data_IF_140650459030
#
_entry.id   IF_140650459030
#
_cell.length_a   1.000
_cell.length_b   1.000
_cell.length_c   1.000
_cell.angle_alpha   90.00
_cell.angle_beta   90.00
_cell.angle_gamma   90.00
#
_symmetry.space_group_name_H-M   'P 1'
#
loop_
_entity.id
_entity.type
_entity.pdbx_description
1 polymer ?
2 non-polymer ?
3 water ?
#
# COMPACT_ATOMS: atom_id res chain seq x y z
N UNK A 18 26.60 -2.16 -10.96
CA UNK A 18 26.25 -2.26 -9.51
C UNK A 18 24.74 -2.47 -9.43
N UNK A 19 24.01 -1.56 -10.11
CA UNK A 19 22.55 -1.62 -10.00
C UNK A 19 21.91 -1.91 -11.35
N UNK A 20 20.72 -2.52 -11.27
CA UNK A 20 19.88 -2.79 -12.42
C UNK A 20 19.10 -1.55 -12.86
N UNK A 21 19.29 -0.43 -12.17
CA UNK A 21 18.64 0.82 -12.48
C UNK A 21 19.58 1.89 -13.02
N UNK A 22 20.83 1.50 -13.32
CA UNK A 22 21.79 2.42 -13.89
C UNK A 22 21.39 2.76 -15.33
N UNK A 23 20.85 3.97 -15.51
CA UNK A 23 20.40 4.36 -16.85
C UNK A 23 18.89 4.49 -16.95
N UNK A 24 18.16 4.02 -15.92
CA UNK A 24 16.71 4.10 -15.95
C UNK A 24 16.25 5.55 -15.73
N UNK A 25 15.30 6.00 -16.55
CA UNK A 25 14.78 7.36 -16.43
C UNK A 25 13.27 7.39 -16.12
N UNK A 26 12.90 8.41 -15.35
CA UNK A 26 11.51 8.65 -14.97
C UNK A 26 10.93 9.71 -15.89
N UNK A 27 9.81 9.36 -16.51
CA UNK A 27 9.14 10.27 -17.43
C UNK A 27 7.80 10.72 -16.84
N UNK A 28 7.34 11.88 -17.27
CA UNK A 28 6.03 12.40 -16.91
C UNK A 28 5.18 12.52 -18.17
N UNK A 29 4.17 11.66 -18.31
CA UNK A 29 3.31 11.68 -19.48
C UNK A 29 2.06 12.51 -19.23
N UNK A 30 1.79 13.47 -20.09
CA UNK A 30 0.67 14.39 -20.00
C UNK A 30 -0.30 14.09 -21.12
N UNK A 31 -1.45 13.52 -20.78
CA UNK A 31 -2.48 13.19 -21.76
C UNK A 31 -3.56 14.27 -21.77
N UNK A 32 -4.06 14.58 -22.96
CA UNK A 32 -5.08 15.62 -23.14
C UNK A 32 -6.50 15.05 -23.11
N UNK A 33 -6.74 13.92 -23.77
CA UNK A 33 -8.08 13.34 -23.84
C UNK A 33 -8.13 11.89 -23.37
N UNK A 34 -9.34 11.32 -23.38
CA UNK A 34 -9.57 9.93 -23.01
C UNK A 34 -8.95 8.98 -24.03
N UNK A 35 -8.96 9.33 -25.29
CA UNK A 35 -8.39 8.59 -26.39
C UNK A 35 -6.91 8.27 -26.15
N UNK A 36 -6.19 9.21 -25.58
CA UNK A 36 -4.80 9.07 -25.23
C UNK A 36 -4.56 8.26 -23.95
N UNK A 37 -5.51 8.34 -23.00
CA UNK A 37 -5.45 7.57 -21.77
C UNK A 37 -5.33 6.07 -22.07
N UNK A 38 -6.10 5.59 -23.03
CA UNK A 38 -6.11 4.22 -23.50
C UNK A 38 -4.84 3.94 -24.30
N UNK A 39 -4.50 4.87 -25.19
CA UNK A 39 -3.33 4.79 -26.04
C UNK A 39 -2.08 4.50 -25.22
N UNK A 40 -1.81 5.38 -24.25
CA UNK A 40 -0.59 5.36 -23.45
C UNK A 40 -0.58 4.14 -22.53
N UNK A 41 -1.73 3.78 -22.01
CA UNK A 41 -1.90 2.69 -21.08
C UNK A 41 -1.53 1.35 -21.67
N UNK A 42 -2.05 1.02 -22.84
CA UNK A 42 -1.77 -0.22 -23.54
C UNK A 42 -0.30 -0.29 -23.95
N UNK A 43 0.24 0.85 -24.39
CA UNK A 43 1.63 0.90 -24.84
C UNK A 43 2.59 0.55 -23.70
N UNK A 44 2.37 1.16 -22.55
CA UNK A 44 3.14 0.91 -21.35
C UNK A 44 3.09 -0.57 -21.00
N UNK A 45 1.92 -1.20 -21.18
CA UNK A 45 1.72 -2.60 -20.84
C UNK A 45 2.44 -3.56 -21.76
N UNK A 46 2.37 -3.30 -23.05
CA UNK A 46 3.01 -4.16 -24.06
C UNK A 46 4.53 -4.02 -24.00
N UNK A 47 5.02 -2.87 -23.52
CA UNK A 47 6.43 -2.63 -23.36
C UNK A 47 6.87 -3.07 -21.96
N UNK A 48 5.93 -3.49 -21.16
CA UNK A 48 6.12 -3.89 -19.77
C UNK A 48 6.90 -2.90 -18.91
N UNK A 49 6.45 -1.65 -18.92
CA UNK A 49 7.09 -0.58 -18.15
C UNK A 49 6.54 -0.52 -16.72
N UNK A 50 7.32 0.09 -15.84
CA UNK A 50 6.92 0.31 -14.46
C UNK A 50 6.13 1.63 -14.36
N UNK A 51 4.81 1.51 -14.34
CA UNK A 51 3.91 2.63 -14.19
C UNK A 51 3.68 3.01 -12.73
N UNK A 52 4.34 4.05 -12.28
CA UNK A 52 4.18 4.55 -10.90
C UNK A 52 2.81 5.19 -10.69
N UNK A 53 2.33 5.95 -11.70
CA UNK A 53 1.01 6.58 -11.61
C UNK A 53 0.40 6.73 -12.99
N UNK A 54 -0.87 6.41 -13.12
CA UNK A 54 -1.55 6.50 -14.41
C UNK A 54 -1.79 7.93 -14.88
N UNK A 55 -1.64 8.15 -16.17
CA UNK A 55 -1.92 9.42 -16.81
C UNK A 55 -3.44 9.63 -17.00
N UNK A 56 -3.91 10.83 -16.67
CA UNK A 56 -5.29 11.22 -16.88
C UNK A 56 -5.33 12.72 -17.11
N UNK A 57 -6.21 13.22 -17.96
CA UNK A 57 -6.34 14.66 -18.18
C UNK A 57 -6.48 15.46 -16.90
N UNK A 58 -5.52 16.36 -16.65
CA UNK A 58 -5.50 17.18 -15.46
C UNK A 58 -4.53 16.72 -14.37
N UNK A 59 -4.01 15.51 -14.50
CA UNK A 59 -3.05 15.00 -13.52
C UNK A 59 -2.13 13.97 -14.17
N UNK A 60 -1.02 14.43 -14.76
CA UNK A 60 -0.06 13.62 -15.46
C UNK A 60 0.54 12.47 -14.65
N UNK A 61 0.85 11.37 -15.29
CA UNK A 61 1.36 10.22 -14.57
C UNK A 61 2.86 10.07 -14.71
N UNK A 62 3.43 9.17 -13.92
CA UNK A 62 4.86 8.91 -13.93
C UNK A 62 5.17 7.45 -14.27
N UNK A 63 6.20 7.26 -15.11
CA UNK A 63 6.58 5.90 -15.50
C UNK A 63 8.09 5.72 -15.53
N UNK A 64 8.57 4.58 -14.98
CA UNK A 64 9.99 4.29 -15.00
C UNK A 64 10.39 3.52 -16.25
N UNK A 65 11.21 4.09 -17.11
CA UNK A 65 11.60 3.52 -18.40
C UNK A 65 13.07 3.14 -18.46
N UNK A 66 13.34 1.88 -18.75
CA UNK A 66 14.70 1.34 -18.89
C UNK A 66 15.53 2.07 -19.93
N UNK A 67 16.86 2.03 -19.79
CA UNK A 67 17.76 2.70 -20.72
C UNK A 67 17.65 2.20 -22.15
N UNK A 68 17.44 0.90 -22.33
CA UNK A 68 17.34 0.29 -23.64
C UNK A 68 15.96 0.41 -24.24
N UNK A 69 15.09 1.21 -23.65
CA UNK A 69 13.73 1.41 -24.16
C UNK A 69 13.36 2.88 -24.21
N UNK A 70 14.25 3.75 -23.80
CA UNK A 70 14.04 5.19 -23.76
C UNK A 70 13.76 5.79 -25.13
N UNK A 71 14.50 5.34 -26.14
CA UNK A 71 14.35 5.83 -27.50
C UNK A 71 13.04 5.37 -28.13
N UNK A 72 12.68 4.10 -27.94
CA UNK A 72 11.45 3.54 -28.48
C UNK A 72 10.22 4.18 -27.81
N UNK A 73 10.34 4.41 -26.50
CA UNK A 73 9.26 4.93 -25.68
C UNK A 73 8.84 6.32 -26.13
N UNK A 74 9.81 7.24 -26.25
CA UNK A 74 9.54 8.62 -26.56
C UNK A 74 9.29 8.80 -28.05
N UNK A 75 9.65 7.81 -28.84
CA UNK A 75 9.39 7.77 -30.25
C UNK A 75 7.90 7.64 -30.51
N UNK A 76 7.26 6.74 -29.78
CA UNK A 76 5.84 6.48 -29.87
C UNK A 76 5.00 7.67 -29.40
N UNK A 77 5.43 8.30 -28.31
CA UNK A 77 4.71 9.44 -27.76
C UNK A 77 4.77 10.60 -28.75
N UNK A 78 5.91 10.79 -29.37
CA UNK A 78 6.11 11.84 -30.38
C UNK A 78 5.20 11.69 -31.61
N UNK A 79 5.06 10.48 -32.14
CA UNK A 79 4.21 10.22 -33.28
C UNK A 79 2.75 10.11 -32.91
N UNK A 80 2.46 9.98 -31.61
CA UNK A 80 1.09 9.94 -31.11
C UNK A 80 0.56 11.30 -30.67
N UNK A 81 1.43 12.31 -30.59
CA UNK A 81 1.05 13.62 -30.12
C UNK A 81 0.89 13.75 -28.61
N UNK A 82 1.44 12.82 -27.83
CA UNK A 82 1.31 12.82 -26.38
C UNK A 82 2.52 13.52 -25.76
N UNK A 83 2.29 14.56 -24.98
CA UNK A 83 3.32 15.26 -24.26
C UNK A 83 4.02 14.41 -23.20
N UNK A 84 5.31 14.66 -23.10
CA UNK A 84 6.07 13.97 -22.09
C UNK A 84 7.29 14.83 -21.78
N UNK A 85 7.86 14.38 -20.65
CA UNK A 85 9.15 15.03 -20.43
C UNK A 85 9.89 14.44 -19.26
N UNK A 86 11.23 14.45 -19.40
CA UNK A 86 12.28 13.86 -18.61
C UNK A 86 12.42 14.52 -17.23
N UNK A 87 12.04 13.75 -16.20
CA UNK A 87 12.13 14.20 -14.83
C UNK A 87 13.45 13.80 -14.19
N UNK A 88 13.81 12.54 -14.37
CA UNK A 88 15.01 11.94 -13.80
C UNK A 88 15.73 11.14 -14.88
N UNK A 89 16.95 11.52 -15.22
CA UNK A 89 17.69 10.85 -16.28
C UNK A 89 18.30 9.54 -15.81
N UNK A 90 18.72 9.50 -14.53
CA UNK A 90 19.25 8.26 -13.96
C UNK A 90 18.77 8.10 -12.53
N UNK A 91 17.78 7.25 -12.30
CA UNK A 91 17.23 7.00 -10.98
C UNK A 91 18.21 6.39 -9.97
N UNK A 92 19.35 5.92 -10.41
CA UNK A 92 20.36 5.32 -9.57
C UNK A 92 20.85 6.30 -8.52
N UNK A 93 21.04 7.56 -8.92
CA UNK A 93 21.47 8.61 -8.03
C UNK A 93 20.49 8.90 -6.91
N UNK A 94 19.20 8.76 -7.19
CA UNK A 94 18.15 8.97 -6.21
C UNK A 94 18.11 7.80 -5.22
N UNK A 95 18.41 6.61 -5.72
CA UNK A 95 18.40 5.42 -4.88
C UNK A 95 19.56 5.47 -3.88
N UNK A 96 20.71 5.88 -4.36
CA UNK A 96 21.93 5.97 -3.59
C UNK A 96 21.84 7.04 -2.50
N UNK A 97 21.09 8.10 -2.78
CA UNK A 97 20.85 9.14 -1.77
C UNK A 97 19.94 8.62 -0.65
N UNK A 98 18.90 7.87 -0.98
CA UNK A 98 17.98 7.33 0.00
C UNK A 98 18.74 6.43 0.96
N UNK A 99 19.59 5.56 0.42
CA UNK A 99 20.47 4.70 1.21
C UNK A 99 21.33 5.53 2.18
N UNK A 100 21.89 6.61 1.65
CA UNK A 100 22.71 7.52 2.44
C UNK A 100 21.92 8.17 3.54
N UNK A 101 20.72 8.64 3.25
CA UNK A 101 19.81 9.27 4.18
C UNK A 101 19.18 8.36 5.22
N UNK A 102 18.90 7.10 4.82
CA UNK A 102 18.37 6.11 5.73
C UNK A 102 19.46 5.49 6.62
N UNK A 103 20.67 5.37 6.10
CA UNK A 103 21.81 4.82 6.80
C UNK A 103 22.22 5.73 7.94
N UNK A 104 22.18 7.03 7.72
CA UNK A 104 22.54 7.99 8.74
C UNK A 104 21.47 8.06 9.83
N UNK A 105 20.21 7.86 9.43
CA UNK A 105 19.10 7.90 10.38
C UNK A 105 19.15 6.68 11.28
N UNK A 106 19.60 5.56 10.74
CA UNK A 106 19.67 4.30 11.47
C UNK A 106 20.83 4.32 12.46
N UNK A 107 21.85 5.12 12.19
CA UNK A 107 23.03 5.24 13.01
C UNK A 107 22.77 6.09 14.24
N UNK A 108 21.90 7.08 14.09
CA UNK A 108 21.60 8.01 15.18
C UNK A 108 20.41 7.52 16.01
N UNK A 109 19.63 6.60 15.46
CA UNK A 109 18.41 6.11 16.05
C UNK A 109 18.62 5.37 17.38
N UNK A 110 17.74 5.66 18.33
CA UNK A 110 17.72 4.97 19.61
C UNK A 110 16.71 3.85 19.61
N UNK A 111 16.33 3.38 18.44
CA UNK A 111 15.35 2.35 18.20
C UNK A 111 15.81 1.06 18.85
N UNK A 112 14.89 0.31 19.42
CA UNK A 112 15.22 -0.94 20.11
C UNK A 112 14.26 -2.03 19.69
N UNK A 113 14.56 -3.27 20.09
CA UNK A 113 13.73 -4.42 19.75
C UNK A 113 12.31 -4.32 20.31
N UNK A 114 12.12 -3.84 21.54
CA UNK A 114 10.81 -3.73 22.17
C UNK A 114 10.10 -2.41 21.82
N UNK A 115 10.82 -1.42 21.33
CA UNK A 115 10.30 -0.12 20.99
C UNK A 115 10.87 0.42 19.68
N UNK A 116 10.16 0.24 18.58
CA UNK A 116 10.54 0.78 17.28
C UNK A 116 10.22 2.27 17.20
N UNK A 117 11.24 3.10 16.96
CA UNK A 117 11.10 4.54 16.86
C UNK A 117 10.53 4.95 15.50
N UNK A 118 10.22 6.26 15.37
CA UNK A 118 9.75 6.77 14.08
C UNK A 118 10.79 7.68 13.42
N UNK A 119 12.07 7.30 13.55
CA UNK A 119 13.13 8.06 12.90
C UNK A 119 13.96 7.22 11.92
N UNK A 120 13.46 6.01 11.60
CA UNK A 120 14.11 5.19 10.60
C UNK A 120 13.19 4.12 10.05
N UNK A 121 13.58 3.43 8.98
CA UNK A 121 12.80 2.39 8.35
C UNK A 121 13.26 1.08 9.00
N UNK A 122 12.29 0.25 9.38
CA UNK A 122 12.58 -1.02 10.02
C UNK A 122 12.40 -2.20 9.07
N UNK A 123 13.28 -3.17 9.13
CA UNK A 123 13.25 -4.34 8.28
C UNK A 123 12.20 -5.34 8.74
N UNK A 124 12.01 -6.40 7.92
CA UNK A 124 11.01 -7.40 8.22
C UNK A 124 11.35 -8.06 9.55
N UNK A 125 12.62 -8.39 9.74
CA UNK A 125 13.10 -9.07 10.94
C UNK A 125 12.82 -8.25 12.19
N UNK A 126 13.05 -6.93 12.12
CA UNK A 126 12.87 -6.04 13.25
C UNK A 126 11.39 -5.92 13.62
N UNK A 127 10.52 -5.91 12.62
CA UNK A 127 9.06 -5.83 12.82
C UNK A 127 8.54 -7.14 13.40
N UNK A 128 9.07 -8.25 12.88
CA UNK A 128 8.70 -9.58 13.33
C UNK A 128 9.06 -9.77 14.80
N UNK A 129 10.26 -9.32 15.18
CA UNK A 129 10.72 -9.45 16.58
C UNK A 129 9.91 -8.54 17.50
N UNK A 130 9.64 -7.32 17.03
CA UNK A 130 8.90 -6.31 17.76
C UNK A 130 7.51 -6.81 18.15
N UNK A 131 6.78 -7.35 17.18
CA UNK A 131 5.46 -7.91 17.43
C UNK A 131 5.43 -8.90 18.58
N UNK A 132 6.44 -9.77 18.62
CA UNK A 132 6.56 -10.79 19.67
C UNK A 132 6.90 -10.22 21.03
N UNK A 133 7.57 -9.11 21.09
CA UNK A 133 8.00 -8.45 22.31
C UNK A 133 6.82 -7.73 22.94
N UNK A 134 5.95 -7.25 22.08
CA UNK A 134 4.74 -6.55 22.49
C UNK A 134 3.81 -7.51 23.20
N UNK A 135 3.71 -8.75 22.68
CA UNK A 135 2.84 -9.73 23.32
C UNK A 135 3.32 -10.23 24.68
N UNK A 136 4.61 -10.06 24.96
CA UNK A 136 5.17 -10.33 26.28
C UNK A 136 4.93 -9.25 27.32
N UNK A 137 4.97 -7.98 26.91
CA UNK A 137 4.81 -6.85 27.83
C UNK A 137 3.35 -6.46 28.03
N UNK A 138 2.50 -6.69 27.02
CA UNK A 138 1.08 -6.35 27.10
C UNK A 138 0.16 -7.51 26.74
N UNK A 139 0.19 -8.60 27.52
CA UNK A 139 -0.55 -9.81 27.23
C UNK A 139 -2.05 -9.70 27.36
N UNK A 140 -2.53 -8.75 28.16
CA UNK A 140 -3.98 -8.57 28.29
C UNK A 140 -4.67 -7.89 27.12
N UNK A 141 -3.95 -7.10 26.33
CA UNK A 141 -4.54 -6.49 25.15
C UNK A 141 -3.95 -6.93 23.82
N UNK A 142 -2.69 -7.37 23.81
CA UNK A 142 -1.97 -7.73 22.60
C UNK A 142 -1.87 -9.26 22.51
N UNK A 143 -2.05 -9.81 21.35
CA UNK A 143 -1.98 -11.19 21.01
C UNK A 143 -1.35 -11.31 19.60
N UNK A 144 -0.13 -11.81 19.55
CA UNK A 144 0.59 -11.98 18.30
C UNK A 144 0.17 -13.33 17.72
N UNK A 145 -0.17 -13.33 16.42
CA UNK A 145 -0.55 -14.56 15.73
C UNK A 145 0.09 -14.65 14.35
N UNK A 146 0.61 -15.79 13.97
CA UNK A 146 1.08 -16.13 12.66
C UNK A 146 -0.07 -16.55 11.74
N UNK A 147 -0.36 -15.74 10.73
CA UNK A 147 -1.44 -16.06 9.81
C UNK A 147 -0.98 -17.13 8.80
N UNK A 148 0.32 -17.27 8.56
CA UNK A 148 0.83 -18.31 7.69
C UNK A 148 2.28 -18.08 7.31
N UNK A 149 2.72 -18.69 6.20
CA UNK A 149 4.08 -18.59 5.71
C UNK A 149 4.05 -18.03 4.29
N UNK A 150 5.04 -17.17 4.00
CA UNK A 150 5.15 -16.60 2.65
C UNK A 150 5.66 -17.66 1.67
N UNK A 151 5.68 -17.32 0.38
CA UNK A 151 6.18 -18.29 -0.62
C UNK A 151 7.55 -18.83 -0.26
N UNK A 152 8.49 -17.95 0.12
CA UNK A 152 9.84 -18.37 0.49
C UNK A 152 9.92 -18.84 1.93
N UNK A 153 8.79 -19.04 2.58
CA UNK A 153 8.73 -19.72 3.87
C UNK A 153 8.75 -18.79 5.05
N UNK A 154 8.85 -17.48 4.84
CA UNK A 154 8.92 -16.53 5.93
C UNK A 154 7.60 -16.42 6.68
N UNK A 155 7.65 -16.37 7.99
CA UNK A 155 6.57 -16.25 8.91
C UNK A 155 5.90 -14.87 8.83
N UNK A 156 4.59 -14.88 8.60
CA UNK A 156 3.84 -13.65 8.46
C UNK A 156 2.87 -13.56 9.60
N UNK A 157 3.15 -12.70 10.58
CA UNK A 157 2.36 -12.56 11.76
C UNK A 157 1.73 -11.19 11.85
N UNK A 158 0.62 -11.12 12.60
CA UNK A 158 -0.17 -9.91 12.71
C UNK A 158 -0.58 -9.81 14.18
N UNK A 159 -1.12 -8.64 14.55
CA UNK A 159 -1.57 -8.43 15.90
C UNK A 159 -3.10 -8.46 16.01
N UNK A 160 -3.60 -8.87 17.16
CA UNK A 160 -5.01 -8.78 17.52
C UNK A 160 -5.12 -7.97 18.80
N UNK A 161 -5.37 -6.68 18.69
CA UNK A 161 -5.47 -5.78 19.84
C UNK A 161 -6.91 -5.72 20.36
N UNK A 162 -7.09 -6.07 21.62
CA UNK A 162 -8.39 -6.12 22.27
C UNK A 162 -8.31 -6.18 23.79
N UNK A 163 -9.19 -5.51 24.47
CA UNK A 163 -9.31 -5.53 25.92
C UNK A 163 -10.21 -6.68 26.36
N UNK A 164 -10.99 -7.19 25.43
CA UNK A 164 -11.87 -8.34 25.71
C UNK A 164 -11.42 -9.60 25.00
N UNK A 165 -10.18 -9.62 24.55
CA UNK A 165 -9.61 -10.75 23.84
C UNK A 165 -10.47 -11.32 22.73
N UNK A 166 -11.06 -10.46 21.90
CA UNK A 166 -11.95 -10.85 20.82
C UNK A 166 -13.11 -11.76 21.24
N UNK A 167 -13.53 -11.68 22.50
CA UNK A 167 -14.54 -12.52 23.09
C UNK A 167 -15.93 -11.90 23.00
N UNK A 168 -16.01 -10.59 23.15
CA UNK A 168 -17.28 -9.87 23.10
C UNK A 168 -17.59 -9.56 21.64
N UNK A 169 -18.49 -10.35 21.05
CA UNK A 169 -18.86 -10.22 19.66
C UNK A 169 -19.69 -8.99 19.33
N UNK A 170 -20.13 -8.23 20.32
CA UNK A 170 -20.85 -6.98 20.09
C UNK A 170 -19.92 -5.88 19.58
N UNK A 171 -18.63 -5.97 19.86
CA UNK A 171 -17.64 -4.99 19.44
C UNK A 171 -17.28 -5.18 17.97
N UNK A 172 -17.23 -4.09 17.20
CA UNK A 172 -16.84 -4.13 15.82
C UNK A 172 -15.35 -4.38 15.63
N UNK A 173 -14.94 -4.95 14.52
CA UNK A 173 -13.55 -5.15 14.14
C UNK A 173 -13.07 -4.23 13.01
N UNK A 174 -11.90 -3.66 13.18
CA UNK A 174 -11.24 -2.80 12.21
C UNK A 174 -9.92 -3.45 11.75
N UNK A 175 -9.88 -3.86 10.49
CA UNK A 175 -8.65 -4.50 9.98
C UNK A 175 -7.81 -3.45 9.29
N UNK A 176 -6.50 -3.57 9.45
CA UNK A 176 -5.55 -2.66 8.77
C UNK A 176 -4.32 -3.40 8.30
N UNK A 177 -3.83 -3.07 7.12
CA UNK A 177 -2.65 -3.74 6.57
C UNK A 177 -1.78 -2.83 5.73
N UNK A 178 -0.52 -3.17 5.57
CA UNK A 178 0.42 -2.42 4.80
C UNK A 178 1.49 -3.31 4.17
N UNK A 179 2.24 -2.72 3.24
CA UNK A 179 3.33 -3.41 2.57
C UNK A 179 2.90 -4.56 1.67
N UNK A 180 1.71 -4.52 1.12
CA UNK A 180 1.22 -5.48 0.15
C UNK A 180 2.10 -5.35 -1.11
N UNK A 181 2.38 -4.12 -1.52
CA UNK A 181 3.33 -3.76 -2.54
C UNK A 181 4.61 -3.35 -1.80
N UNK A 182 5.57 -4.26 -1.72
CA UNK A 182 6.78 -4.11 -0.96
C UNK A 182 7.61 -2.88 -1.15
N UNK A 183 7.52 -2.17 -2.24
CA UNK A 183 8.33 -0.97 -2.49
C UNK A 183 7.73 0.28 -1.85
N UNK A 184 6.47 0.16 -1.39
CA UNK A 184 5.84 1.29 -0.72
C UNK A 184 6.18 1.38 0.76
N UNK A 185 7.43 1.74 1.06
CA UNK A 185 8.00 1.72 2.39
C UNK A 185 7.34 2.64 3.39
N UNK A 186 6.83 3.77 2.94
CA UNK A 186 6.14 4.72 3.79
C UNK A 186 4.83 4.19 4.39
N UNK A 187 4.35 3.02 3.96
CA UNK A 187 3.12 2.44 4.48
C UNK A 187 3.31 1.80 5.85
N UNK A 188 4.51 1.29 6.13
CA UNK A 188 4.83 0.60 7.37
C UNK A 188 4.77 1.50 8.58
N UNK A 189 5.40 2.68 8.54
CA UNK A 189 5.28 3.66 9.62
C UNK A 189 3.86 3.94 10.02
N UNK A 190 2.95 4.06 9.02
CA UNK A 190 1.55 4.37 9.28
C UNK A 190 0.88 3.30 10.12
N UNK A 191 1.07 2.03 9.78
CA UNK A 191 0.50 0.91 10.49
C UNK A 191 1.19 0.68 11.82
N UNK A 192 2.44 1.11 11.94
CA UNK A 192 3.24 0.96 13.15
C UNK A 192 2.83 2.02 14.16
N UNK A 193 2.36 3.16 13.66
CA UNK A 193 1.95 4.25 14.55
C UNK A 193 0.65 3.86 15.21
N UNK A 194 -0.21 3.19 14.44
CA UNK A 194 -1.49 2.70 14.96
C UNK A 194 -1.32 1.73 16.13
N UNK A 195 -0.31 0.86 16.08
CA UNK A 195 0.06 -0.02 17.17
C UNK A 195 0.55 0.79 18.36
N UNK A 196 1.30 1.87 18.06
CA UNK A 196 1.90 2.70 19.10
C UNK A 196 0.84 3.41 19.90
N UNK A 197 -0.16 3.95 19.25
CA UNK A 197 -1.23 4.66 19.96
C UNK A 197 -2.28 3.75 20.60
N UNK A 198 -2.42 2.51 20.10
CA UNK A 198 -3.35 1.56 20.70
C UNK A 198 -2.73 0.73 21.82
N UNK A 199 -1.42 0.65 21.88
CA UNK A 199 -0.73 -0.17 22.87
C UNK A 199 0.22 0.63 23.74
N UNK A 200 1.22 1.30 23.18
CA UNK A 200 2.28 1.97 23.89
C UNK A 200 1.84 3.26 24.55
N UNK A 201 1.28 4.18 23.78
CA UNK A 201 0.86 5.47 24.26
C UNK A 201 -0.63 5.67 24.05
N UNK A 202 -1.46 5.05 24.88
CA UNK A 202 -2.91 5.10 24.75
C UNK A 202 -3.47 6.40 25.32
N UNK A 203 -3.69 7.38 24.44
CA UNK A 203 -4.25 8.63 24.88
C UNK A 203 -5.76 8.74 24.65
N UNK A 204 -6.34 7.78 23.94
CA UNK A 204 -7.74 7.70 23.63
C UNK A 204 -8.31 6.33 23.95
N UNK A 205 -8.93 6.21 25.10
CA UNK A 205 -9.44 4.95 25.62
C UNK A 205 -10.63 4.38 24.87
N UNK A 206 -11.41 5.27 24.20
CA UNK A 206 -12.57 4.79 23.46
C UNK A 206 -12.20 3.87 22.30
N UNK A 207 -11.03 4.12 21.67
CA UNK A 207 -10.60 3.37 20.51
C UNK A 207 -10.18 1.94 20.82
N UNK A 208 -9.71 1.68 22.02
CA UNK A 208 -9.34 0.34 22.43
C UNK A 208 -10.42 -0.43 23.16
N UNK A 209 -11.23 0.28 23.95
CA UNK A 209 -12.30 -0.34 24.69
C UNK A 209 -13.49 -0.81 23.83
N UNK A 210 -13.91 0.05 22.89
CA UNK A 210 -15.10 -0.27 22.08
C UNK A 210 -14.82 -0.95 20.75
N UNK A 211 -13.56 -1.07 20.33
CA UNK A 211 -13.17 -1.61 19.05
C UNK A 211 -12.09 -2.69 19.16
N UNK A 212 -12.28 -3.76 18.42
CA UNK A 212 -11.25 -4.80 18.25
C UNK A 212 -10.42 -4.62 16.97
N UNK A 213 -9.11 -4.67 17.08
CA UNK A 213 -8.25 -4.34 15.94
C UNK A 213 -7.38 -5.51 15.48
N UNK A 214 -7.16 -5.55 14.16
CA UNK A 214 -6.32 -6.51 13.50
C UNK A 214 -5.35 -5.67 12.70
N UNK A 215 -4.04 -5.82 12.97
CA UNK A 215 -3.03 -5.07 12.24
C UNK A 215 -1.97 -5.98 11.67
N UNK A 216 -1.78 -5.90 10.35
CA UNK A 216 -0.77 -6.69 9.64
C UNK A 216 0.27 -5.75 9.02
N UNK A 217 1.40 -5.53 9.69
CA UNK A 217 2.45 -4.63 9.26
C UNK A 217 3.05 -4.98 7.91
N UNK A 218 3.59 -6.17 7.71
CA UNK A 218 4.27 -6.64 6.53
C UNK A 218 3.52 -7.74 5.81
N UNK A 219 2.68 -7.34 4.84
CA UNK A 219 1.85 -8.27 4.09
C UNK A 219 2.60 -9.01 3.02
N UNK A 220 3.77 -8.51 2.65
CA UNK A 220 4.61 -9.10 1.62
C UNK A 220 6.08 -9.17 2.06
N UNK A 221 6.43 -10.04 2.99
CA UNK A 221 7.75 -10.17 3.58
C UNK A 221 8.88 -10.51 2.61
N UNK A 222 8.66 -11.45 1.70
CA UNK A 222 9.65 -11.78 0.67
C UNK A 222 10.06 -10.60 -0.20
N UNK A 223 9.07 -9.83 -0.69
CA UNK A 223 9.35 -8.69 -1.54
C UNK A 223 10.03 -7.58 -0.75
N UNK A 224 9.52 -7.32 0.45
CA UNK A 224 10.06 -6.30 1.31
C UNK A 224 11.56 -6.55 1.59
N UNK A 225 11.92 -7.82 1.78
CA UNK A 225 13.31 -8.15 2.12
C UNK A 225 14.15 -7.95 0.87
N UNK A 226 13.55 -8.24 -0.29
CA UNK A 226 14.20 -8.14 -1.57
C UNK A 226 14.45 -6.68 -1.91
N UNK A 227 13.55 -5.79 -1.54
CA UNK A 227 13.70 -4.37 -1.78
C UNK A 227 14.77 -3.74 -0.90
N UNK A 228 15.06 -4.35 0.25
CA UNK A 228 16.08 -3.89 1.18
C UNK A 228 17.51 -4.14 0.71
N UNK A 229 17.74 -5.18 -0.04
CA UNK A 229 19.03 -5.47 -0.59
C UNK A 229 18.95 -6.02 -2.00
N UNK A 230 18.72 -5.12 -2.96
CA UNK A 230 18.52 -5.54 -4.34
C UNK A 230 17.58 -4.60 -5.10
N UNK A 231 16.51 -5.19 -5.65
CA UNK A 231 15.54 -4.41 -6.39
C UNK A 231 14.68 -3.55 -5.49
N UNK A 232 15.07 -2.29 -5.25
CA UNK A 232 14.34 -1.29 -4.51
C UNK A 232 12.92 -1.09 -5.05
N UNK A 233 12.76 -1.11 -6.38
CA UNK A 233 11.46 -0.80 -6.96
C UNK A 233 10.60 -2.03 -7.22
N UNK A 234 10.95 -3.15 -6.59
CA UNK A 234 10.13 -4.36 -6.67
C UNK A 234 8.83 -4.14 -5.91
N UNK A 235 7.72 -4.63 -6.44
CA UNK A 235 6.41 -4.53 -5.79
C UNK A 235 5.68 -5.85 -5.62
N UNK A 236 5.97 -6.84 -6.45
CA UNK A 236 5.27 -8.11 -6.43
C UNK A 236 5.86 -9.02 -5.35
N UNK A 237 5.29 -10.23 -5.19
CA UNK A 237 5.91 -11.19 -4.27
C UNK A 237 7.08 -11.90 -4.99
N UNK A 238 7.57 -13.00 -4.42
CA UNK A 238 8.73 -13.66 -5.03
C UNK A 238 8.43 -15.07 -5.53
N UNK A 239 7.28 -15.26 -6.15
CA UNK A 239 6.84 -16.60 -6.57
C UNK A 239 7.52 -17.05 -7.86
N UNK A 240 8.00 -18.30 -7.80
CA UNK A 240 8.70 -18.88 -8.98
C UNK A 240 7.77 -19.90 -9.63
N UNK A 241 8.28 -20.62 -10.64
CA UNK A 241 7.49 -21.66 -11.30
C UNK A 241 6.48 -21.09 -12.26
N UNK A 242 6.65 -19.83 -12.70
CA UNK A 242 5.72 -19.21 -13.63
C UNK A 242 6.37 -18.97 -15.00
N UNK A 243 7.63 -19.34 -15.18
CA UNK A 243 8.32 -19.21 -16.45
C UNK A 243 9.56 -20.07 -16.45
N UNK A 244 9.94 -20.55 -17.63
CA UNK A 244 11.13 -21.36 -17.85
C UNK A 244 12.41 -20.71 -17.39
N UNK A 245 13.09 -21.35 -16.44
CA UNK A 245 14.33 -20.77 -15.90
C UNK A 245 14.06 -19.58 -14.99
N UNK A 246 12.81 -19.27 -14.73
CA UNK A 246 12.34 -18.17 -13.92
C UNK A 246 12.96 -16.86 -14.36
N UNK A 247 12.96 -16.63 -15.68
CA UNK A 247 13.42 -15.36 -16.25
C UNK A 247 12.63 -14.21 -15.61
N UNK A 248 11.30 -14.38 -15.55
CA UNK A 248 10.40 -13.44 -14.91
C UNK A 248 9.72 -14.17 -13.76
N UNK A 249 9.48 -13.46 -12.66
CA UNK A 249 8.82 -14.05 -11.51
C UNK A 249 8.00 -13.01 -10.75
N UNK A 250 7.21 -13.50 -9.76
CA UNK A 250 6.38 -12.69 -8.90
C UNK A 250 5.03 -12.35 -9.49
N UNK A 251 4.07 -12.25 -8.58
CA UNK A 251 2.68 -11.95 -8.83
C UNK A 251 2.31 -10.66 -8.08
N UNK A 252 1.54 -9.80 -8.75
CA UNK A 252 1.02 -8.59 -8.10
C UNK A 252 -0.11 -9.02 -7.15
N UNK A 253 0.20 -8.96 -5.84
CA UNK A 253 -0.80 -9.42 -4.85
C UNK A 253 -2.08 -8.62 -4.80
N UNK A 254 -2.06 -7.39 -5.31
CA UNK A 254 -3.25 -6.54 -5.34
C UNK A 254 -4.07 -6.82 -6.58
N UNK A 255 -3.78 -7.93 -7.26
CA UNK A 255 -4.51 -8.36 -8.44
C UNK A 255 -4.83 -9.86 -8.29
N UNK A 256 -4.48 -10.42 -7.14
CA UNK A 256 -4.68 -11.83 -6.84
C UNK A 256 -5.88 -12.12 -5.93
N UNK A 257 -6.76 -11.13 -5.71
CA UNK A 257 -7.96 -11.35 -4.87
C UNK A 257 -9.18 -11.71 -5.68
N UNK A 258 -10.14 -12.38 -5.08
CA UNK A 258 -11.28 -13.00 -5.71
C UNK A 258 -12.36 -12.11 -6.23
N UNK A 259 -12.34 -10.81 -5.98
CA UNK A 259 -13.35 -9.89 -6.52
C UNK A 259 -13.04 -9.53 -7.96
N UNK A 260 -13.69 -10.21 -8.88
CA UNK A 260 -13.55 -10.00 -10.32
C UNK A 260 -12.14 -10.26 -10.84
N UNK A 261 -11.52 -11.32 -10.33
CA UNK A 261 -10.13 -11.63 -10.67
C UNK A 261 -9.91 -11.79 -12.17
N UNK A 262 -8.78 -11.34 -12.67
CA UNK A 262 -8.40 -11.53 -14.06
C UNK A 262 -9.05 -10.65 -15.10
N UNK A 263 -9.95 -9.75 -14.70
CA UNK A 263 -10.72 -8.96 -15.66
C UNK A 263 -9.96 -7.68 -16.03
N UNK A 264 -9.14 -7.20 -15.10
CA UNK A 264 -8.40 -5.96 -15.38
C UNK A 264 -6.96 -6.03 -14.89
N UNK A 265 -6.21 -7.01 -15.36
CA UNK A 265 -4.84 -7.25 -14.99
C UNK A 265 -4.06 -7.99 -16.08
N UNK A 266 -2.75 -8.07 -15.96
CA UNK A 266 -1.88 -8.65 -16.93
C UNK A 266 -1.80 -10.17 -16.86
N UNK A 267 -1.50 -10.78 -18.01
CA UNK A 267 -1.46 -12.22 -18.16
C UNK A 267 -0.03 -12.69 -18.33
N UNK A 268 0.89 -11.75 -18.35
CA UNK A 268 2.31 -12.04 -18.48
C UNK A 268 2.99 -11.95 -17.11
N UNK A 269 3.90 -12.81 -16.80
CA UNK A 269 4.58 -12.91 -15.52
C UNK A 269 5.66 -11.86 -15.47
N UNK A 270 6.02 -11.35 -16.64
CA UNK A 270 7.05 -10.30 -16.74
C UNK A 270 6.48 -8.94 -16.42
N UNK A 271 5.17 -8.82 -16.43
CA UNK A 271 4.50 -7.57 -16.04
C UNK A 271 4.42 -7.39 -14.53
N UNK A 272 4.41 -6.15 -14.06
CA UNK A 272 4.29 -5.82 -12.65
C UNK A 272 2.86 -6.00 -12.14
N UNK A 273 1.88 -6.19 -13.02
CA UNK A 273 0.49 -6.36 -12.68
C UNK A 273 -0.03 -7.74 -12.99
N UNK A 274 0.84 -8.74 -13.02
CA UNK A 274 0.48 -10.13 -13.23
C UNK A 274 -0.45 -10.64 -12.13
N UNK A 275 -1.59 -11.21 -12.51
CA UNK A 275 -2.61 -11.65 -11.59
C UNK A 275 -2.32 -13.03 -11.00
N UNK A 276 -1.38 -13.79 -11.55
CA UNK A 276 -1.22 -15.19 -11.13
C UNK A 276 -2.04 -16.26 -11.86
N UNK A 277 -1.90 -17.50 -11.41
CA UNK A 277 -2.58 -18.66 -11.95
C UNK A 277 -4.10 -18.52 -11.80
N UNK A 278 -4.54 -18.13 -10.62
CA UNK A 278 -5.92 -17.98 -10.25
C UNK A 278 -6.04 -17.07 -9.02
N UNK A 279 -7.28 -16.84 -8.59
CA UNK A 279 -7.55 -16.02 -7.42
C UNK A 279 -6.99 -16.71 -6.18
N UNK A 280 -6.25 -15.99 -5.36
CA UNK A 280 -5.63 -16.52 -4.17
C UNK A 280 -4.70 -17.69 -4.46
N UNK A 281 -3.94 -17.60 -5.55
CA UNK A 281 -2.91 -18.57 -5.88
C UNK A 281 -1.65 -18.40 -5.05
N UNK A 282 -1.44 -17.17 -4.54
CA UNK A 282 -0.28 -16.88 -3.70
C UNK A 282 -0.63 -17.05 -2.24
N UNK A 283 0.32 -17.52 -1.44
CA UNK A 283 0.15 -17.70 -0.01
C UNK A 283 -0.08 -16.40 0.76
N UNK A 284 0.49 -15.29 0.29
CA UNK A 284 0.36 -14.01 0.95
C UNK A 284 -1.09 -13.50 0.90
N UNK A 285 -1.73 -13.64 -0.24
CA UNK A 285 -3.13 -13.24 -0.41
C UNK A 285 -4.08 -14.24 0.26
N UNK A 286 -3.69 -15.50 0.36
CA UNK A 286 -4.50 -16.53 0.95
C UNK A 286 -4.63 -16.28 2.44
N UNK A 287 -3.50 -15.94 3.10
CA UNK A 287 -3.51 -15.72 4.53
C UNK A 287 -4.43 -14.55 4.90
N UNK A 288 -4.42 -13.50 4.07
CA UNK A 288 -5.30 -12.36 4.25
C UNK A 288 -6.77 -12.72 4.12
N UNK A 289 -7.05 -13.60 3.19
CA UNK A 289 -8.38 -14.13 2.96
C UNK A 289 -8.89 -14.87 4.19
N UNK A 290 -8.07 -15.74 4.75
CA UNK A 290 -8.41 -16.49 5.94
C UNK A 290 -8.66 -15.64 7.16
N UNK A 291 -7.91 -14.57 7.33
CA UNK A 291 -8.15 -13.59 8.40
C UNK A 291 -9.50 -12.86 8.22
N UNK A 292 -9.83 -12.48 6.99
CA UNK A 292 -11.06 -11.77 6.71
C UNK A 292 -12.23 -12.68 7.00
N UNK A 293 -12.12 -13.95 6.61
CA UNK A 293 -13.19 -14.92 6.72
C UNK A 293 -13.54 -15.23 8.15
N UNK A 294 -12.49 -15.42 8.95
CA UNK A 294 -12.67 -15.65 10.41
C UNK A 294 -13.44 -14.53 11.09
N UNK A 295 -13.25 -13.28 10.69
CA UNK A 295 -13.88 -12.15 11.35
C UNK A 295 -14.93 -11.41 10.53
N UNK A 296 -15.46 -12.05 9.50
CA UNK A 296 -16.37 -11.36 8.58
C UNK A 296 -17.72 -11.06 9.24
N UNK A 297 -18.04 -11.82 10.29
CA UNK A 297 -19.26 -11.66 11.06
C UNK A 297 -19.40 -10.31 11.74
N UNK A 298 -18.30 -9.65 12.08
CA UNK A 298 -18.36 -8.34 12.71
C UNK A 298 -17.32 -7.31 12.26
N UNK A 299 -16.71 -7.49 11.12
CA UNK A 299 -15.75 -6.53 10.56
C UNK A 299 -16.45 -5.26 10.06
N UNK A 300 -16.13 -4.13 10.71
CA UNK A 300 -16.79 -2.88 10.32
C UNK A 300 -15.98 -2.07 9.30
N UNK A 301 -14.66 -2.15 9.36
CA UNK A 301 -13.82 -1.33 8.49
C UNK A 301 -12.53 -2.09 8.10
N UNK A 302 -12.21 -1.96 6.81
CA UNK A 302 -11.02 -2.58 6.28
C UNK A 302 -10.18 -1.55 5.52
N UNK A 303 -8.90 -1.48 5.84
CA UNK A 303 -8.02 -0.50 5.24
C UNK A 303 -6.77 -1.15 4.64
N UNK A 304 -6.57 -0.98 3.36
CA UNK A 304 -5.37 -1.45 2.65
C UNK A 304 -4.52 -0.22 2.36
N UNK A 305 -3.47 -0.05 3.15
CA UNK A 305 -2.61 1.13 3.06
C UNK A 305 -1.54 1.00 2.01
N UNK A 306 -1.63 1.86 0.99
CA UNK A 306 -0.65 1.95 -0.06
C UNK A 306 -0.04 3.36 -0.10
N UNK A 307 0.95 3.45 -0.99
CA UNK A 307 1.66 4.59 -1.36
C UNK A 307 2.05 4.58 -2.88
N UNK A 308 1.57 5.38 -3.82
CA UNK A 308 1.73 6.81 -3.61
C UNK A 308 0.62 7.65 -4.22
N UNK A 309 -0.01 8.78 -3.79
CA UNK A 309 -1.10 9.50 -4.40
C UNK A 309 -1.89 10.55 -3.62
N UNK A 310 -1.96 10.39 -2.30
CA UNK A 310 -2.71 11.27 -1.43
C UNK A 310 -4.20 11.18 -1.77
N UNK A 311 -4.73 9.98 -1.72
CA UNK A 311 -6.11 9.71 -2.02
C UNK A 311 -6.67 8.55 -1.22
N UNK A 312 -7.97 8.60 -0.97
CA UNK A 312 -8.70 7.50 -0.32
C UNK A 312 -9.72 6.96 -1.32
N UNK A 313 -9.52 5.73 -1.82
CA UNK A 313 -10.41 5.17 -2.86
C UNK A 313 -11.25 4.02 -2.31
N UNK A 314 -12.29 3.74 -3.05
CA UNK A 314 -13.24 2.67 -2.74
C UNK A 314 -14.00 2.31 -4.00
N UNK A 315 -14.99 1.49 -3.83
CA UNK A 315 -15.88 1.12 -4.93
C UNK A 315 -15.84 -0.31 -5.19
N UNK A 316 -15.24 -0.49 -6.29
CA UNK A 316 -14.93 -1.72 -6.93
C UNK A 316 -14.14 -1.24 -8.17
N UNK A 317 -12.94 -1.71 -8.34
CA UNK A 317 -12.04 -1.27 -9.48
C UNK A 317 -12.77 -1.19 -10.84
N UNK A 318 -13.85 -1.83 -11.16
CA UNK A 318 -14.48 -1.99 -12.46
C UNK A 318 -15.38 -0.83 -12.82
N UNK A 319 -15.66 0.05 -11.90
CA UNK A 319 -16.46 1.23 -12.10
C UNK A 319 -17.83 1.15 -11.44
N UNK A 320 -18.37 -0.03 -11.21
CA UNK A 320 -19.67 -0.21 -10.61
C UNK A 320 -19.61 0.17 -9.14
N UNK A 321 -20.56 0.94 -8.68
CA UNK A 321 -20.64 1.44 -7.33
C UNK A 321 -21.47 0.53 -6.44
N UNK A 322 -21.10 0.38 -5.17
CA UNK A 322 -21.85 -0.44 -4.23
C UNK A 322 -23.09 0.27 -3.73
N UNK A 323 -23.96 -0.46 -3.04
CA UNK A 323 -25.24 0.10 -2.55
C UNK A 323 -25.03 1.28 -1.62
N UNK A 324 -24.05 1.22 -0.73
CA UNK A 324 -23.78 2.27 0.26
C UNK A 324 -22.71 3.26 -0.23
N UNK A 325 -22.71 3.59 -1.51
CA UNK A 325 -21.75 4.47 -2.11
C UNK A 325 -21.71 5.81 -1.40
N UNK A 326 -22.89 6.39 -1.18
CA UNK A 326 -22.99 7.69 -0.53
C UNK A 326 -22.36 7.69 0.86
N UNK A 327 -22.57 6.61 1.59
CA UNK A 327 -21.98 6.43 2.93
C UNK A 327 -20.46 6.26 2.88
N UNK A 328 -19.99 5.49 1.90
CA UNK A 328 -18.57 5.28 1.70
C UNK A 328 -17.83 6.59 1.42
N UNK A 329 -18.39 7.43 0.52
CA UNK A 329 -17.74 8.67 0.17
C UNK A 329 -17.75 9.66 1.36
N UNK A 330 -18.84 9.72 2.08
CA UNK A 330 -19.02 10.59 3.23
C UNK A 330 -17.96 10.35 4.29
N UNK A 331 -17.74 9.06 4.63
CA UNK A 331 -16.74 8.72 5.65
C UNK A 331 -15.34 8.97 5.13
N UNK A 332 -15.16 8.74 3.83
CA UNK A 332 -13.90 9.03 3.18
C UNK A 332 -13.51 10.49 3.25
N UNK A 333 -14.50 11.38 3.04
CA UNK A 333 -14.31 12.81 3.13
C UNK A 333 -13.99 13.25 4.56
N UNK A 334 -14.60 12.57 5.53
CA UNK A 334 -14.35 12.88 6.93
C UNK A 334 -12.92 12.52 7.30
N UNK A 335 -12.43 11.40 6.77
CA UNK A 335 -11.07 10.96 7.07
C UNK A 335 -10.07 11.86 6.37
N UNK A 336 -10.38 12.25 5.14
CA UNK A 336 -9.55 13.15 4.36
C UNK A 336 -9.39 14.52 5.01
N UNK A 337 -10.47 15.14 5.39
CA UNK A 337 -10.46 16.42 6.08
C UNK A 337 -9.69 16.41 7.40
N UNK A 338 -9.72 15.27 8.10
CA UNK A 338 -8.97 15.12 9.35
C UNK A 338 -7.46 15.06 9.10
N UNK A 339 -7.06 14.52 7.95
CA UNK A 339 -5.65 14.42 7.58
C UNK A 339 -5.14 15.75 7.05
N UNK A 340 -5.94 16.42 6.25
CA UNK A 340 -5.60 17.71 5.67
C UNK A 340 -5.48 18.82 6.71
N UNK A 341 -6.14 18.62 7.85
CA UNK A 341 -6.05 19.59 8.93
C UNK A 341 -4.71 19.55 9.63
N UNK A 342 -3.97 18.45 9.50
CA UNK A 342 -2.68 18.32 10.18
C UNK A 342 -1.51 18.10 9.21
N UNK A 343 -1.78 18.25 7.92
CA UNK A 343 -0.81 17.95 6.89
C UNK A 343 0.38 18.93 6.89
N UNK A 344 1.38 18.61 6.08
CA UNK A 344 2.54 19.48 5.84
C UNK A 344 2.11 20.49 4.78
N UNK A 345 2.52 21.74 4.96
CA UNK A 345 2.21 22.81 4.02
C UNK A 345 2.69 22.48 2.62
N UNK A 346 3.80 21.78 2.51
CA UNK A 346 4.37 21.35 1.25
C UNK A 346 3.50 20.35 0.50
N UNK A 347 2.77 19.51 1.23
CA UNK A 347 1.94 18.47 0.68
C UNK A 347 0.53 18.93 0.31
N UNK A 348 -0.11 18.18 -0.60
CA UNK A 348 -1.42 18.51 -1.11
C UNK A 348 -2.59 17.83 -0.40
N UNK A 349 -3.81 18.34 -0.66
CA UNK A 349 -5.00 17.81 0.03
C UNK A 349 -5.41 16.44 -0.49
N UNK A 350 -6.07 15.67 0.35
CA UNK A 350 -6.51 14.32 -0.02
C UNK A 350 -7.67 14.31 -1.00
N UNK A 351 -7.60 13.45 -1.99
CA UNK A 351 -8.69 13.18 -2.93
C UNK A 351 -9.52 11.98 -2.45
N UNK A 352 -10.83 12.04 -2.67
CA UNK A 352 -11.74 10.98 -2.33
C UNK A 352 -12.53 10.53 -3.55
N UNK A 353 -12.72 9.25 -3.75
CA UNK A 353 -13.53 8.76 -4.83
C UNK A 353 -13.40 7.27 -5.16
N UNK A 354 -14.15 6.86 -6.18
CA UNK A 354 -14.11 5.53 -6.73
C UNK A 354 -12.76 5.25 -7.42
N UNK A 355 -12.28 4.03 -7.34
CA UNK A 355 -11.04 3.55 -7.87
C UNK A 355 -10.96 3.71 -9.38
N UNK A 356 -11.97 3.24 -10.10
CA UNK A 356 -12.05 3.33 -11.53
C UNK A 356 -12.09 4.78 -12.00
N UNK A 357 -12.84 5.63 -11.30
CA UNK A 357 -13.05 7.00 -11.65
C UNK A 357 -11.82 7.84 -11.46
N UNK A 358 -11.13 7.67 -10.34
CA UNK A 358 -9.93 8.46 -10.04
C UNK A 358 -8.70 7.96 -10.77
N UNK A 359 -8.39 6.67 -10.67
CA UNK A 359 -7.20 6.12 -11.32
C UNK A 359 -7.55 5.44 -12.62
N UNK A 360 -7.62 4.11 -12.64
CA UNK A 360 -7.89 3.34 -13.85
C UNK A 360 -8.49 1.98 -13.48
N UNK A 361 -9.04 1.29 -14.49
CA UNK A 361 -9.67 -0.01 -14.23
C UNK A 361 -8.68 -0.96 -13.57
N UNK A 362 -9.13 -1.62 -12.52
CA UNK A 362 -8.32 -2.57 -11.76
C UNK A 362 -9.21 -3.65 -11.15
N UNK A 363 -8.71 -4.85 -11.03
CA UNK A 363 -9.42 -5.96 -10.44
C UNK A 363 -8.51 -6.79 -9.54
N UNK A 364 -9.16 -7.64 -8.71
CA UNK A 364 -8.35 -8.47 -7.82
C UNK A 364 -7.79 -7.70 -6.63
N UNK A 365 -8.32 -6.53 -6.32
CA UNK A 365 -7.81 -5.72 -5.24
C UNK A 365 -8.30 -6.22 -3.89
N UNK A 366 -7.49 -6.01 -2.88
CA UNK A 366 -7.76 -6.46 -1.51
C UNK A 366 -8.97 -5.77 -0.92
N UNK A 367 -9.05 -4.45 -1.00
CA UNK A 367 -10.19 -3.69 -0.46
C UNK A 367 -11.52 -4.06 -1.11
N UNK A 368 -11.50 -4.37 -2.41
CA UNK A 368 -12.71 -4.78 -3.10
C UNK A 368 -13.25 -6.13 -2.61
N UNK A 369 -12.34 -7.08 -2.35
CA UNK A 369 -12.71 -8.38 -1.89
C UNK A 369 -13.28 -8.33 -0.45
N UNK A 370 -12.63 -7.60 0.40
CA UNK A 370 -13.03 -7.39 1.77
C UNK A 370 -14.43 -6.79 1.88
N UNK A 371 -14.71 -5.84 0.99
CA UNK A 371 -16.03 -5.25 0.82
C UNK A 371 -17.09 -6.27 0.41
N UNK A 372 -16.71 -7.19 -0.46
CA UNK A 372 -17.61 -8.22 -0.97
C UNK A 372 -17.87 -9.34 0.02
N UNK A 373 -16.86 -9.67 0.82
CA UNK A 373 -17.06 -10.76 1.80
C UNK A 373 -17.17 -10.36 3.26
N UNK A 374 -17.08 -9.07 3.63
CA UNK A 374 -17.05 -8.73 5.05
C UNK A 374 -17.42 -7.30 5.36
N UNK A 375 -16.49 -6.37 5.23
CA UNK A 375 -16.67 -4.99 5.73
C UNK A 375 -17.63 -4.24 4.84
N UNK A 376 -18.58 -3.53 5.45
CA UNK A 376 -19.49 -2.64 4.76
C UNK A 376 -18.77 -1.41 4.27
N UNK A 377 -17.65 -1.10 4.90
CA UNK A 377 -16.80 0.04 4.59
C UNK A 377 -15.38 -0.44 4.36
N UNK A 378 -14.82 -0.20 3.18
CA UNK A 378 -13.49 -0.68 2.84
C UNK A 378 -12.81 0.30 1.89
N UNK A 379 -11.64 0.77 2.28
CA UNK A 379 -10.86 1.71 1.49
C UNK A 379 -9.45 1.19 1.20
N UNK A 380 -8.86 1.77 0.18
CA UNK A 380 -7.45 1.59 -0.17
C UNK A 380 -6.77 2.97 -0.04
N UNK A 381 -5.93 3.14 0.97
CA UNK A 381 -5.24 4.39 1.22
C UNK A 381 -4.05 4.54 0.29
N UNK A 382 -3.84 5.76 -0.17
CA UNK A 382 -2.69 6.12 -0.98
C UNK A 382 -2.01 7.26 -0.24
N UNK A 383 -1.03 6.98 0.57
CA UNK A 383 -0.25 7.96 1.30
C UNK A 383 0.52 8.96 0.42
N UNK A 384 0.80 10.12 0.94
CA UNK A 384 1.42 11.23 0.23
C UNK A 384 2.82 10.86 -0.20
N UNK A 385 3.21 11.32 -1.38
CA UNK A 385 4.57 11.25 -1.86
C UNK A 385 5.30 12.48 -1.31
N UNK A 386 6.13 12.36 -0.30
CA UNK A 386 6.89 13.46 0.23
C UNK A 386 8.06 13.90 -0.64
N UNK A 387 8.08 15.18 -0.96
CA UNK A 387 9.07 15.80 -1.82
C UNK A 387 10.18 16.46 -1.00
N UNK A 388 11.35 16.65 -1.62
CA UNK A 388 12.46 17.33 -0.98
C UNK A 388 13.34 18.03 -2.01
N UNK A 389 14.57 18.32 -1.64
CA UNK A 389 15.51 19.04 -2.49
C UNK A 389 15.79 18.25 -3.76
N UNK A 390 16.01 16.94 -3.62
CA UNK A 390 16.34 16.09 -4.77
C UNK A 390 15.13 15.49 -5.47
N UNK A 391 14.44 14.53 -4.85
CA UNK A 391 13.32 13.89 -5.51
C UNK A 391 11.98 14.60 -5.30
N UNK A 392 11.03 14.29 -6.19
CA UNK A 392 9.67 14.80 -6.09
C UNK A 392 8.72 13.70 -5.63
N UNK A 393 7.95 13.17 -6.56
CA UNK A 393 6.95 12.15 -6.25
C UNK A 393 7.60 10.79 -6.53
N UNK A 394 7.51 9.88 -5.59
CA UNK A 394 7.99 8.53 -5.83
C UNK A 394 7.79 7.63 -4.60
N UNK A 395 8.65 6.63 -4.48
CA UNK A 395 8.53 5.68 -3.40
C UNK A 395 9.63 5.84 -2.35
N UNK A 396 10.65 6.64 -2.66
CA UNK A 396 11.78 6.90 -1.77
C UNK A 396 11.35 7.68 -0.53
N UNK A 397 11.85 7.30 0.61
CA UNK A 397 11.49 7.84 1.89
C UNK A 397 12.58 8.76 2.46
N UNK A 398 12.20 9.96 2.87
CA UNK A 398 13.01 10.91 3.59
C UNK A 398 12.71 10.72 5.08
N UNK A 399 13.71 10.39 5.89
CA UNK A 399 13.57 10.14 7.32
C UNK A 399 12.92 11.24 8.12
N UNK A 400 12.70 12.43 7.59
CA UNK A 400 12.04 13.55 8.24
C UNK A 400 10.54 13.45 8.16
N UNK A 401 10.03 12.66 7.24
CA UNK A 401 8.57 12.51 7.06
C UNK A 401 8.05 11.25 7.75
N UNK A 402 8.92 10.41 8.28
CA UNK A 402 8.54 9.12 8.86
C UNK A 402 7.51 9.22 9.97
N UNK A 403 7.76 10.04 10.99
CA UNK A 403 6.80 10.24 12.06
C UNK A 403 5.53 10.94 11.60
N UNK A 404 5.65 11.95 10.73
CA UNK A 404 4.53 12.74 10.27
C UNK A 404 3.60 11.86 9.42
N UNK A 405 4.17 10.92 8.67
CA UNK A 405 3.47 9.97 7.86
C UNK A 405 2.54 9.13 8.72
N UNK A 406 3.06 8.66 9.85
CA UNK A 406 2.29 7.92 10.82
C UNK A 406 1.20 8.74 11.51
N UNK A 407 1.63 9.89 12.02
CA UNK A 407 0.73 10.74 12.82
C UNK A 407 -0.41 11.28 11.98
N UNK A 408 -0.04 11.80 10.80
CA UNK A 408 -1.04 12.30 9.82
C UNK A 408 -2.13 11.30 9.46
N UNK A 409 -1.76 10.06 9.12
CA UNK A 409 -2.68 9.00 8.75
C UNK A 409 -3.54 8.55 9.90
N UNK A 410 -2.99 8.60 11.12
CA UNK A 410 -3.70 8.08 12.29
C UNK A 410 -4.92 8.98 12.58
N UNK A 411 -4.79 10.25 12.26
CA UNK A 411 -5.89 11.21 12.33
C UNK A 411 -7.07 10.75 11.49
N UNK A 412 -6.79 10.24 10.28
CA UNK A 412 -7.85 9.79 9.38
C UNK A 412 -8.41 8.45 9.79
N UNK A 413 -7.53 7.56 10.23
CA UNK A 413 -7.90 6.21 10.64
C UNK A 413 -8.86 6.21 11.83
N UNK A 414 -8.55 6.94 12.90
CA UNK A 414 -9.39 6.93 14.07
C UNK A 414 -10.76 7.57 13.82
N UNK A 415 -10.81 8.53 12.91
CA UNK A 415 -12.03 9.21 12.54
C UNK A 415 -12.88 8.22 11.78
N UNK A 416 -12.20 7.43 10.95
CA UNK A 416 -12.89 6.45 10.13
C UNK A 416 -13.41 5.28 10.96
N UNK A 417 -12.54 4.80 11.86
CA UNK A 417 -12.88 3.69 12.74
C UNK A 417 -14.11 4.01 13.59
N UNK A 418 -14.18 5.24 14.10
CA UNK A 418 -15.28 5.65 14.95
C UNK A 418 -16.54 5.85 14.14
N UNK A 419 -16.39 6.46 12.96
CA UNK A 419 -17.52 6.65 12.04
C UNK A 419 -18.05 5.33 11.49
N UNK A 420 -17.12 4.42 11.13
CA UNK A 420 -17.51 3.13 10.58
C UNK A 420 -18.15 2.27 11.67
N UNK A 421 -17.64 2.34 12.89
CA UNK A 421 -18.13 1.61 14.03
C UNK A 421 -19.52 2.12 14.39
N UNK A 422 -19.76 3.42 14.22
CA UNK A 422 -21.05 4.05 14.49
C UNK A 422 -22.11 3.61 13.49
N UNK A 423 -21.75 2.89 12.44
CA UNK A 423 -22.66 2.14 11.60
C UNK A 423 -23.08 0.80 12.25
N UNK A 424 -23.60 0.91 13.48
CA UNK A 424 -24.24 -0.19 14.17
C UNK A 424 -25.77 0.01 14.03
N UNK A 425 -26.14 0.97 13.19
CA UNK A 425 -27.51 1.19 12.75
C UNK A 425 -27.90 0.30 11.58
N UNK A 426 -26.92 -0.41 11.00
CA UNK A 426 -27.21 -1.34 9.91
C UNK A 426 -27.75 -2.70 10.41
X LIG B 1 0.28 -0.26 -4.18
#
# INVERSE_FOLDING_TARGET
MKYLFIFCLFVAGVLAKHEIYDGHAVYQVDVASMDQVKLVHDFENDLMLDVWSDAVPGRPGKVLVPKFKREIFENFLKQSGVQYKLEVENVKEQLELEDQLLAAAAAKSNSTRSRLSFDKIHSYEEVDAYLQELAKEFPNVVTVVEGGKSFEGRSIKYLRISTTNFQDASKPVVMMQSLLHCREWVTLPATLYAIHKLVIDVTESDLINNIDWIILPVANPDGYVHTFGGDRYWRKNRATGYMAGNLCMGVDLNRNFGMNWGTASSSSVCSDTFHGRSAFSEPESSVIRDIIAEHRNRMALYLDIHSFGSMILYGYGNGVLPSNALQLHLIGVQMAQAIDRVKWSSNKDYIVGNIFHVLYAASGGASDYAMQAAAPFSYTYELPAYRNSVWFDGFLVDPDFIEQAGFETWEGIKVGARAAAAAAKELKKLNTA
ZN ZN
#
